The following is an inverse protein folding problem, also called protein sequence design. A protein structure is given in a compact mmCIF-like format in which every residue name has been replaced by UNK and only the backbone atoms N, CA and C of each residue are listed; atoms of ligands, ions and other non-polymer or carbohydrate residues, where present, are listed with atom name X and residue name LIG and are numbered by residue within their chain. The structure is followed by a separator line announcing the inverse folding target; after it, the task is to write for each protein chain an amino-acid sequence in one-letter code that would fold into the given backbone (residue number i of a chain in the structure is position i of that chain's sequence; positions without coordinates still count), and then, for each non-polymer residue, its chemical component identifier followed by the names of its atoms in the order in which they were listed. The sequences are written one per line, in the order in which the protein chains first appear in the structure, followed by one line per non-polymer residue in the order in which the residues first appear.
data_IF_692423372988
#
_entry.id   IF_692423372988
#
_cell.length_a   1.000
_cell.length_b   1.000
_cell.length_c   1.000
_cell.angle_alpha   90.00
_cell.angle_beta   90.00
_cell.angle_gamma   90.00
#
_symmetry.space_group_name_H-M   'P 1'
#
loop_
_entity.id
_entity.type
_entity.pdbx_description
1 polymer ?
#
# COMPACT_ATOMS: atom_id res chain seq x y z
N UNK A 1 3.14 -19.25 -69.55
CA UNK A 1 3.28 -18.54 -68.78
C UNK A 1 2.32 -18.20 -67.74
N UNK A 2 2.58 -18.92 -66.74
CA UNK A 2 2.15 -17.94 -65.41
C UNK A 2 2.36 -18.50 -64.02
N UNK A 3 2.90 -17.93 -63.48
CA UNK A 3 3.74 -18.58 -62.03
C UNK A 3 2.70 -17.89 -61.26
N UNK A 4 2.26 -18.70 -60.11
CA UNK A 4 1.95 -18.60 -58.83
C UNK A 4 2.46 -19.56 -57.54
N UNK A 5 3.43 -18.95 -57.17
CA UNK A 5 3.50 -19.26 -55.95
C UNK A 5 2.91 -20.26 -54.63
N UNK A 6 3.71 -21.12 -54.23
CA UNK A 6 3.40 -21.88 -53.07
C UNK A 6 3.36 -20.68 -51.27
N UNK A 7 2.85 -20.49 -50.73
CA UNK A 7 2.31 -20.14 -49.50
C UNK A 7 1.57 -20.65 -48.11
N UNK A 8 2.63 -21.89 -47.54
CA UNK A 8 1.97 -22.10 -46.73
C UNK A 8 2.15 -21.15 -45.20
N UNK A 9 0.47 -20.96 -44.88
CA UNK A 9 0.07 -19.91 -43.65
C UNK A 9 0.15 -21.03 -42.31
N UNK A 10 1.19 -20.70 -41.93
CA UNK A 10 1.29 -21.10 -40.14
C UNK A 10 0.24 -20.06 -39.52
N UNK A 11 -0.59 -20.93 -38.90
CA UNK A 11 -1.59 -20.14 -37.89
C UNK A 11 -0.87 -20.62 -36.54
N UNK A 12 0.01 -19.88 -36.22
CA UNK A 12 0.18 -19.78 -34.78
C UNK A 12 -0.86 -19.62 -33.69
N UNK A 13 -1.71 -20.82 -32.96
CA UNK A 13 -2.39 -20.41 -32.02
C UNK A 13 -1.53 -20.34 -30.25
N UNK A 14 -2.13 -18.90 -30.49
CA UNK A 14 -1.45 -18.73 -28.76
C UNK A 14 -2.36 -19.16 -27.99
N UNK A 15 -2.28 -20.18 -27.10
CA UNK A 15 -2.63 -20.05 -26.31
C UNK A 15 -2.52 -19.33 -24.84
N UNK A 16 -3.41 -18.11 -24.87
CA UNK A 16 -2.82 -17.62 -23.43
C UNK A 16 -3.22 -18.35 -21.86
N UNK A 17 -1.88 -18.95 -21.65
CA UNK A 17 -2.06 -19.60 -20.49
C UNK A 17 -2.97 -18.19 -19.39
N UNK A 18 -4.23 -18.04 -18.92
CA UNK A 18 -4.48 -17.52 -17.96
C UNK A 18 -3.90 -18.09 -16.65
N UNK A 19 -2.72 -17.92 -16.13
CA UNK A 19 -1.86 -18.50 -15.04
C UNK A 19 -2.75 -17.92 -13.98
N UNK A 20 -3.65 -18.68 -13.27
CA UNK A 20 -4.33 -18.32 -11.77
C UNK A 20 -3.16 -17.79 -10.87
N UNK A 21 -3.40 -16.56 -10.81
CA UNK A 21 -2.33 -15.97 -9.47
C UNK A 21 -2.42 -16.50 -8.68
N UNK A 22 -1.95 -17.22 -8.04
CA UNK A 22 -2.14 -17.78 -6.67
C UNK A 22 -2.62 -16.52 -5.71
N UNK A 23 -3.89 -16.43 -4.99
CA UNK A 23 -4.02 -15.71 -4.44
C UNK A 23 -3.38 -15.30 -2.95
N UNK A 24 -2.32 -14.37 -2.66
CA UNK A 24 -1.75 -14.35 -1.80
C UNK A 24 -2.01 -14.39 -0.45
N UNK A 25 -1.99 -15.35 0.42
CA UNK A 25 -2.50 -15.26 1.14
C UNK A 25 -1.97 -14.21 2.54
N UNK A 26 -3.24 -13.17 3.68
CA UNK A 26 -3.13 -12.50 4.34
C UNK A 26 -1.68 -12.69 4.63
N UNK A 27 -1.04 -11.87 4.99
CA UNK A 27 -0.01 -12.08 5.68
C UNK A 27 0.09 -10.71 6.72
N UNK A 28 0.96 -11.33 7.55
CA UNK A 28 1.92 -10.05 8.47
C UNK A 28 2.40 -9.26 8.19
N UNK A 29 2.52 -7.82 7.80
CA UNK A 29 3.45 -6.90 7.20
C UNK A 29 4.05 -6.38 8.32
N UNK A 30 4.94 -6.41 8.63
CA UNK A 30 5.72 -5.06 9.35
C UNK A 30 6.27 -4.17 9.05
N UNK A 31 5.90 -2.89 9.74
CA UNK A 31 6.98 -1.79 9.05
C UNK A 31 8.42 -1.67 9.84
N UNK A 32 9.70 -1.89 8.86
CA UNK A 32 10.93 -2.48 9.35
C UNK A 32 12.33 -1.14 9.58
N UNK A 33 11.52 -0.01 9.40
CA UNK A 33 13.26 0.74 8.47
C UNK A 33 13.87 1.34 9.55
N UNK A 34 14.90 1.41 9.79
CA UNK A 34 15.49 2.54 9.67
C UNK A 34 16.93 3.16 9.11
N UNK A 35 16.39 4.27 8.46
CA UNK A 35 17.19 4.41 7.36
C UNK A 35 17.40 5.91 6.31
N UNK A 36 17.95 6.06 5.36
CA UNK A 36 17.46 7.76 4.60
C UNK A 36 16.59 7.32 3.76
N UNK A 37 15.42 6.27 3.67
CA UNK A 37 15.05 6.32 2.65
C UNK A 37 13.68 7.12 3.38
N UNK A 38 12.66 7.55 2.18
CA UNK A 38 11.48 8.36 2.60
C UNK A 38 10.71 7.35 3.23
N UNK A 39 10.30 7.90 4.40
CA UNK A 39 9.25 7.76 5.76
C UNK A 39 8.09 6.95 4.86
N UNK A 40 7.92 6.65 3.56
CA UNK A 40 6.89 6.14 2.16
C UNK A 40 5.98 5.17 2.46
N UNK A 41 4.93 5.24 3.00
CA UNK A 41 4.08 3.56 2.95
C UNK A 41 4.43 2.95 1.37
N UNK A 42 4.58 3.35 0.26
CA UNK A 42 4.75 2.94 -0.63
C UNK A 42 5.77 2.33 -1.41
N UNK A 43 7.39 2.44 -0.36
CA UNK A 43 8.60 1.88 0.05
C UNK A 43 8.35 0.58 -0.08
N UNK A 44 9.02 -0.09 -0.90
CA UNK A 44 8.62 -1.96 -0.42
C UNK A 44 9.97 -2.26 0.69
N UNK A 45 10.89 -1.38 0.52
CA UNK A 45 12.15 -1.68 1.15
C UNK A 45 11.52 -1.52 3.00
N UNK A 46 10.39 -0.30 3.00
CA UNK A 46 10.08 0.34 4.60
C UNK A 46 9.57 -1.32 5.73
N UNK A 47 8.96 -2.29 4.59
CA UNK A 47 8.37 -3.46 5.17
C UNK A 47 8.98 -4.75 5.33
N UNK A 48 8.53 -5.90 5.56
CA UNK A 48 9.51 -6.75 6.25
C UNK A 48 9.51 -8.25 5.04
N UNK A 49 8.13 -7.84 4.48
CA UNK A 49 8.09 -8.52 3.48
C UNK A 49 8.40 -7.85 2.03
N UNK A 50 9.49 -7.28 2.08
CA UNK A 50 9.71 -6.63 0.86
C UNK A 50 8.68 -6.32 -0.26
N UNK A 51 7.75 -5.76 0.40
CA UNK A 51 6.75 -5.58 -0.62
C UNK A 51 5.72 -4.31 0.36
N UNK A 52 5.11 -3.37 -0.35
CA UNK A 52 3.94 -2.89 0.40
C UNK A 52 2.64 -4.02 0.11
N UNK A 53 1.52 -3.61 1.58
CA UNK A 53 0.76 -4.23 1.88
C UNK A 53 -0.56 -4.63 1.16
N UNK A 54 -0.40 -5.88 0.84
CA UNK A 54 -1.87 -6.41 -0.27
C UNK A 54 -2.93 -6.41 0.69
N UNK A 55 -4.10 -6.54 -0.27
CA UNK A 55 -5.68 -7.12 0.06
C UNK A 55 -5.44 -8.03 1.18
N UNK A 56 -5.87 -8.03 2.50
CA UNK A 56 -5.99 -8.57 3.12
C UNK A 56 -5.04 -8.90 4.78
N UNK A 57 -3.68 -8.15 3.97
CA UNK A 57 -2.81 -8.20 4.95
C UNK A 57 -2.84 -7.62 6.59
N UNK A 58 -2.31 -8.20 7.21
CA UNK A 58 -2.11 -7.64 8.93
C UNK A 58 -1.07 -6.59 8.90
N UNK A 59 -1.17 -5.31 9.13
CA UNK A 59 0.08 -4.29 8.95
C UNK A 59 0.26 -3.82 10.24
N UNK A 60 1.71 -4.06 10.75
CA UNK A 60 2.24 -3.80 11.91
C UNK A 60 3.19 -2.82 11.69
N UNK A 61 2.72 -1.30 12.24
CA UNK A 61 3.60 -0.14 12.40
C UNK A 61 3.86 -0.53 13.65
N UNK A 62 5.36 -0.91 14.49
CA UNK A 62 5.70 -1.10 15.48
C UNK A 62 7.59 -0.39 15.48
N UNK A 63 7.26 0.87 15.88
CA UNK A 63 9.15 1.65 15.52
C UNK A 63 8.55 3.25 16.30
N UNK A 64 9.65 2.79 17.13
CA UNK A 64 9.92 4.62 18.31
C UNK A 64 10.05 5.49 17.51
N UNK A 65 9.21 6.38 17.56
CA UNK A 65 9.60 7.66 16.46
C UNK A 65 9.65 8.08 15.49
N UNK A 66 8.91 7.11 14.33
CA UNK A 66 8.71 7.26 13.42
C UNK A 66 7.40 8.12 12.65
N UNK A 67 7.05 8.73 11.75
CA UNK A 67 6.63 9.49 10.93
C UNK A 67 6.09 9.02 9.58
N UNK A 68 5.05 7.93 9.42
CA UNK A 68 5.11 7.25 7.91
C UNK A 68 4.17 7.96 7.35
N UNK A 69 4.41 8.35 5.75
CA UNK A 69 3.78 8.96 5.14
C UNK A 69 2.95 8.16 4.02
N UNK A 70 1.30 8.18 3.82
CA UNK A 70 0.78 7.81 3.18
C UNK A 70 0.22 9.30 2.02
N UNK A 71 0.83 8.66 1.06
CA UNK A 71 0.56 9.87 -0.75
C UNK A 71 -0.43 9.45 -1.18
N UNK A 72 -1.57 7.90 -1.24
CA UNK A 72 -2.21 7.65 -1.92
C UNK A 72 -3.28 6.48 -1.19
N UNK A 73 -3.77 5.83 -1.67
CA UNK A 73 -4.84 4.94 -1.37
C UNK A 73 -4.28 3.16 -0.94
N UNK A 74 -4.25 3.09 0.43
CA UNK A 74 -3.93 1.41 0.45
C UNK A 74 -4.94 0.09 -0.29
N UNK A 75 -3.98 -0.65 -0.22
CA UNK A 75 -4.58 -1.51 -0.12
C UNK A 75 -6.10 -2.16 0.57
N UNK A 76 -7.04 -2.44 0.55
CA UNK A 76 -8.00 -3.33 1.57
C UNK A 76 -7.54 -4.27 2.80
N UNK A 77 -7.09 -3.45 3.57
CA UNK A 77 -5.73 -4.56 4.78
C UNK A 77 -7.18 -5.10 5.89
N UNK A 78 -6.79 -6.60 6.33
CA UNK A 78 -7.78 -6.84 7.51
C UNK A 78 -7.32 -6.22 8.83
N UNK A 79 -6.55 -5.91 8.65
CA UNK A 79 -5.72 -5.00 10.59
C UNK A 79 -4.86 -4.21 10.12
N UNK A 80 -4.98 -3.06 10.54
CA UNK A 80 -3.34 -2.24 11.14
C UNK A 80 -3.42 -1.68 12.50
N UNK A 81 -2.28 -1.93 12.89
CA UNK A 81 -1.98 -1.81 14.53
C UNK A 81 -0.79 -0.74 13.71
N UNK A 82 -1.27 0.60 15.15
CA UNK A 82 -0.34 1.80 15.42
C UNK A 82 0.35 1.50 16.14
N UNK A 83 1.12 1.13 16.81
CA UNK A 83 2.30 1.36 17.77
C UNK A 83 2.46 2.91 18.71
N UNK A 84 2.86 2.66 19.58
CA UNK A 84 3.17 4.20 20.59
C UNK A 84 4.12 4.93 19.81
N UNK A 85 4.24 6.24 20.22
CA UNK A 85 5.14 7.35 19.11
C UNK A 85 5.33 6.91 17.95
N UNK A 86 4.35 6.01 16.88
CA UNK A 86 4.23 6.08 15.77
C UNK A 86 3.30 7.58 15.19
N UNK A 87 4.09 7.67 14.34
CA UNK A 87 2.70 9.28 13.39
C UNK A 87 2.12 8.25 12.02
N UNK A 88 1.31 7.66 11.29
CA UNK A 88 0.64 8.08 10.66
C UNK A 88 0.48 9.50 9.55
N UNK A 89 1.01 9.84 8.72
CA UNK A 89 0.77 11.07 7.74
C UNK A 89 0.41 10.82 6.48
N UNK A 90 -1.02 11.56 6.51
CA UNK A 90 -1.81 11.75 5.03
C UNK A 90 -1.28 12.46 4.76
N UNK A 91 -0.96 12.68 3.26
CA UNK A 91 -0.51 13.77 1.97
C UNK A 91 -1.35 13.42 0.91
N UNK A 92 -1.94 14.13 0.41
CA UNK A 92 -3.17 14.42 -0.59
C UNK A 92 -4.04 14.49 -0.01
N UNK A 93 -5.00 15.03 -0.88
CA UNK A 93 -6.62 14.54 -1.17
C UNK A 93 -6.76 13.18 -0.86
N UNK A 94 -6.29 12.19 -1.95
CA UNK A 94 -7.06 10.99 -2.68
C UNK A 94 -6.27 10.12 -1.59
N UNK A 95 -5.14 10.58 -0.74
CA UNK A 95 -4.93 9.46 0.35
C UNK A 95 -5.78 9.04 1.24
N UNK A 96 -5.73 7.78 1.62
CA UNK A 96 -7.18 6.99 2.24
C UNK A 96 -5.93 5.54 2.79
N UNK A 97 -6.75 5.56 4.23
CA UNK A 97 -6.25 4.23 4.78
C UNK A 97 -7.71 3.54 4.89
N UNK A 98 -7.58 2.26 4.24
CA UNK A 98 -8.90 1.39 4.35
C UNK A 98 -8.36 -0.77 4.95
N UNK A 99 -9.09 -0.60 6.43
CA UNK A 99 -8.68 -1.74 6.59
C UNK A 99 -9.76 -1.78 7.55
N UNK A 100 -10.10 -3.03 8.05
CA UNK A 100 -11.19 -4.34 8.72
C UNK A 100 -11.16 -3.74 10.07
N UNK A 101 -10.22 -4.02 10.73
CA UNK A 101 -9.74 -3.10 12.47
C UNK A 101 -8.60 -2.47 12.36
N UNK A 102 -8.66 -1.09 12.70
CA UNK A 102 -7.72 -0.09 13.54
C UNK A 102 -7.36 -0.10 14.79
N UNK A 103 -6.61 -0.29 14.98
CA UNK A 103 -6.18 0.28 16.38
C UNK A 103 -4.61 0.93 16.39
N UNK A 104 -5.12 1.98 17.48
CA UNK A 104 -4.04 3.32 17.76
C UNK A 104 -3.81 2.74 19.38
N UNK A 105 -2.50 2.33 19.57
CA UNK A 105 -2.11 2.39 20.52
C UNK A 105 -1.86 3.89 21.47
N UNK A 106 -1.33 4.27 22.84
CA UNK A 106 -1.34 5.10 23.12
C UNK A 106 -0.06 5.71 22.57
N UNK A 107 -0.58 7.30 22.36
CA UNK A 107 0.51 7.95 21.84
C UNK A 107 0.64 7.52 20.47
N UNK A 108 0.23 6.64 19.75
CA UNK A 108 0.14 6.38 18.16
C UNK A 108 -0.71 7.74 17.64
N UNK A 109 -0.30 8.24 16.77
CA UNK A 109 -0.94 9.32 16.22
C UNK A 109 -1.34 8.76 14.25
N UNK A 110 -2.42 10.03 13.82
CA UNK A 110 -2.73 9.79 12.40
C UNK A 110 -2.80 11.10 12.51
N UNK A 111 -2.23 11.96 11.62
CA UNK A 111 -1.53 13.63 11.33
C UNK A 111 -1.61 13.65 9.64
N UNK A 112 -1.63 15.02 9.50
CA UNK A 112 -1.19 15.19 7.97
C UNK A 112 -0.19 16.13 8.40
N UNK A 113 0.58 16.32 7.03
CA UNK A 113 1.67 17.47 6.70
C UNK A 113 1.55 18.86 7.89
N UNK A 114 2.72 18.85 8.19
CA UNK A 114 2.33 20.68 8.91
C UNK A 114 1.63 21.83 7.75
N UNK A 115 1.63 23.06 8.24
CA UNK A 115 0.62 24.28 7.61
C UNK A 115 1.53 24.05 5.91
N UNK A 116 0.58 24.36 5.09
CA UNK A 116 0.52 24.14 3.67
C UNK A 116 0.85 25.68 3.13
N UNK A 117 0.86 25.99 2.13
CA UNK A 117 0.69 27.36 1.12
C UNK A 117 -0.32 27.37 0.50
N UNK A 118 -1.26 28.71 0.76
CA UNK A 118 -2.55 28.36 0.25
C UNK A 118 -2.85 27.86 -1.46
N UNK A 119 -1.85 27.85 -2.10
CA UNK A 119 -1.85 27.33 -3.08
C UNK A 119 -1.20 25.64 -3.54
N UNK A 120 -0.99 24.66 -2.05
CA UNK A 120 -0.56 23.61 -2.17
C UNK A 120 -1.98 22.48 -1.60
N UNK A 121 -1.71 21.58 -2.48
CA UNK A 121 -2.97 20.52 -2.24
C UNK A 121 -3.16 20.42 -0.76
N UNK A 122 -4.62 20.37 -0.42
CA UNK A 122 -4.94 19.67 0.69
C UNK A 122 -4.85 18.58 1.04
N UNK A 123 -4.69 18.43 2.58
CA UNK A 123 -4.61 17.00 2.76
C UNK A 123 -5.92 16.79 3.76
N UNK A 124 -6.11 15.60 4.19
CA UNK A 124 -7.12 15.00 5.17
C UNK A 124 -6.34 13.71 5.92
N UNK A 125 -7.49 13.45 7.11
CA UNK A 125 -6.87 12.21 7.62
C UNK A 125 -8.24 10.86 6.90
N UNK A 126 -8.04 10.57 6.19
CA UNK A 126 -9.19 9.63 5.97
C UNK A 126 -9.02 8.50 5.93
N UNK A 127 -9.62 7.67 6.48
CA UNK A 127 -9.84 6.68 6.97
C UNK A 127 -11.49 5.52 6.82
N UNK A 128 -11.04 4.36 6.00
CA UNK A 128 -12.70 3.12 6.00
C UNK A 128 -12.14 2.48 6.85
N UNK A 129 -13.29 1.96 7.85
CA UNK A 129 -13.09 1.13 8.36
C UNK A 129 -14.37 0.27 9.47
N UNK A 130 -14.50 -0.84 9.58
CA UNK A 130 -15.40 -1.50 10.49
C UNK A 130 -15.27 -0.98 12.01
N UNK A 131 -13.64 -1.48 12.67
CA UNK A 131 -14.03 -1.35 13.80
C UNK A 131 -12.49 -0.14 13.94
N UNK A 132 -12.89 0.57 15.01
CA UNK A 132 -11.49 1.78 15.13
C UNK A 132 -11.67 1.47 16.68
N UNK A 133 -10.48 1.22 17.12
CA UNK A 133 -9.47 1.57 18.83
C UNK A 133 -8.89 2.58 18.90
N UNK A 134 -8.89 3.14 20.01
CA UNK A 134 -7.87 3.92 20.18
C UNK A 134 -7.62 4.07 22.04
#
# INVERSE_FOLDING_TARGET
MLSKRCGIILRVLVFSALAAMPRARAATVTWVTPGPSTNDWSGTNNWSSQSVPANGDEVIIISNNVGVLLTSATAELSSLLISNKVNLIFSNWDSSLTATNVTILTNGQMTIPAAFSNNAMSNRVWIICSNLSI
#
